data_IF_973855127113
#
_entry.id   IF_973855127113
#
_cell.length_a   1.000
_cell.length_b   1.000
_cell.length_c   1.000
_cell.angle_alpha   90.00
_cell.angle_beta   90.00
_cell.angle_gamma   90.00
#
_symmetry.space_group_name_H-M   'P 1'
#
loop_
_entity.id
_entity.type
_entity.pdbx_description
1 polymer ?
#
# COMPACT_ATOMS: atom_id res chain seq x y z
N UNK A 1 11.99 21.53 -42.24
CA UNK A 1 11.20 22.34 -40.94
C UNK A 1 10.55 21.31 -40.37
N UNK A 2 10.02 19.95 -40.95
CA UNK A 2 9.00 18.95 -40.84
C UNK A 2 8.99 18.60 -39.66
N UNK A 3 9.98 18.14 -39.06
CA UNK A 3 10.03 17.67 -38.27
C UNK A 3 9.38 17.96 -36.73
N UNK A 4 9.08 19.60 -36.81
CA UNK A 4 7.94 20.33 -35.90
C UNK A 4 6.67 20.06 -35.92
N UNK A 5 6.32 19.40 -37.32
CA UNK A 5 4.70 19.03 -37.50
C UNK A 5 4.77 17.41 -36.95
N UNK A 6 5.69 17.05 -36.78
CA UNK A 6 5.42 15.40 -35.91
C UNK A 6 5.85 15.87 -34.48
N UNK A 7 6.61 16.62 -34.10
CA UNK A 7 6.98 16.55 -32.16
C UNK A 7 5.66 17.21 -31.84
N UNK A 8 5.17 18.15 -32.26
CA UNK A 8 4.06 19.16 -31.59
C UNK A 8 2.86 18.03 -31.29
N UNK A 9 2.11 17.12 -32.38
CA UNK A 9 1.42 16.52 -31.73
C UNK A 9 1.89 15.26 -30.80
N UNK A 10 3.38 14.77 -31.38
CA UNK A 10 3.29 13.71 -29.89
C UNK A 10 3.37 14.12 -29.12
N UNK A 11 4.27 15.47 -28.27
CA UNK A 11 4.39 16.26 -27.77
C UNK A 11 2.88 16.00 -27.00
N UNK A 12 1.88 16.93 -27.40
CA UNK A 12 0.43 16.81 -27.33
C UNK A 12 -0.17 15.26 -26.66
N UNK A 13 0.23 14.24 -27.61
CA UNK A 13 -0.59 12.90 -27.06
C UNK A 13 0.32 12.99 -25.78
N UNK A 14 1.44 13.13 -25.78
CA UNK A 14 2.37 12.66 -24.24
C UNK A 14 1.62 13.33 -23.26
N UNK A 15 1.62 14.29 -23.23
CA UNK A 15 0.83 15.69 -22.03
C UNK A 15 -0.31 14.75 -21.86
N UNK A 16 -1.34 14.27 -22.81
CA UNK A 16 -2.44 13.81 -22.49
C UNK A 16 -2.86 12.63 -21.38
N UNK A 17 -1.58 11.75 -22.19
CA UNK A 17 -0.99 10.40 -21.61
C UNK A 17 -0.66 10.23 -20.17
N UNK A 18 -0.25 11.65 -19.61
CA UNK A 18 0.49 11.79 -18.90
C UNK A 18 -0.83 12.19 -17.64
N UNK A 19 -1.56 13.35 -18.03
CA UNK A 19 -2.50 13.72 -17.54
C UNK A 19 -3.54 12.81 -16.93
N UNK A 20 -3.78 11.86 -17.90
CA UNK A 20 -4.61 10.38 -17.76
C UNK A 20 -3.98 9.73 -16.78
N UNK A 21 -2.87 9.17 -16.30
CA UNK A 21 -2.74 8.22 -15.52
C UNK A 21 -2.40 8.96 -14.43
N UNK A 22 -2.25 10.30 -14.30
CA UNK A 22 -2.28 11.32 -13.03
C UNK A 22 -3.71 11.17 -12.55
N UNK A 23 -4.72 11.71 -13.12
CA UNK A 23 -6.27 11.15 -12.93
C UNK A 23 -6.17 9.86 -12.18
N UNK A 24 -5.85 8.83 -13.55
CA UNK A 24 -6.08 7.77 -12.83
C UNK A 24 -5.83 7.44 -11.47
N UNK A 25 -4.35 7.53 -11.30
CA UNK A 25 -3.41 7.44 -10.01
C UNK A 25 -4.67 8.43 -8.64
N UNK A 26 -4.62 9.75 -8.97
CA UNK A 26 -5.01 10.07 -7.96
C UNK A 26 -6.50 9.64 -7.35
N UNK A 27 -7.64 9.29 -8.74
CA UNK A 27 -8.57 8.34 -8.20
C UNK A 27 -8.56 7.02 -7.63
N UNK A 28 -6.94 6.67 -7.69
CA UNK A 28 -7.35 4.93 -7.09
C UNK A 28 -6.83 5.22 -5.97
N UNK A 29 -7.34 5.96 -4.93
CA UNK A 29 -7.44 5.76 -3.75
C UNK A 29 -6.22 5.30 -2.65
N UNK A 30 -4.96 5.42 -3.17
CA UNK A 30 -4.03 4.69 -2.45
C UNK A 30 -3.22 5.59 -1.47
N UNK A 31 -4.20 6.27 -0.86
CA UNK A 31 -4.11 7.30 0.55
C UNK A 31 -5.17 6.37 1.43
N UNK A 32 -5.52 5.61 1.23
CA UNK A 32 -6.54 4.98 3.11
C UNK A 32 -5.43 3.56 3.42
N UNK A 33 -4.79 3.25 2.81
CA UNK A 33 -3.63 1.92 3.27
C UNK A 33 -2.58 2.98 4.08
N UNK A 34 -2.58 4.39 4.25
CA UNK A 34 -1.35 4.83 4.93
C UNK A 34 -1.76 5.13 6.33
N UNK A 35 -2.92 5.08 6.88
CA UNK A 35 -3.63 5.36 8.03
C UNK A 35 -3.14 3.46 8.57
N UNK A 36 -2.80 2.82 7.90
CA UNK A 36 -2.88 1.48 8.85
C UNK A 36 -1.79 1.19 9.71
N UNK A 37 -0.72 1.60 9.70
CA UNK A 37 1.02 1.34 9.97
C UNK A 37 0.74 2.29 11.63
N UNK A 38 0.32 3.86 11.22
CA UNK A 38 0.31 4.55 12.15
C UNK A 38 -0.56 4.36 13.69
N UNK A 39 -1.17 3.79 13.67
CA UNK A 39 -2.58 3.18 14.74
C UNK A 39 -2.19 2.26 15.21
N UNK A 40 -1.03 1.19 14.77
CA UNK A 40 -0.54 0.34 15.67
C UNK A 40 0.97 0.67 16.51
N UNK A 41 1.45 1.19 16.21
CA UNK A 41 2.29 2.03 17.29
C UNK A 41 2.10 2.72 18.53
N UNK A 42 0.86 3.33 18.10
CA UNK A 42 0.50 3.88 19.65
C UNK A 42 -0.99 3.07 19.96
N UNK A 43 -1.17 1.84 19.66
CA UNK A 43 -2.15 1.23 20.99
C UNK A 43 -1.32 0.11 21.15
N UNK A 44 0.05 -0.47 20.81
CA UNK A 44 0.51 -2.00 21.24
C UNK A 44 0.66 -0.95 22.68
N UNK A 45 1.08 -0.49 22.83
CA UNK A 45 1.50 0.15 24.86
C UNK A 45 0.42 -0.53 25.80
N UNK A 46 -0.79 -0.65 25.71
CA UNK A 46 -1.75 -0.55 25.86
C UNK A 46 -2.67 -2.12 26.24
N UNK A 47 -2.06 -2.98 25.36
CA UNK A 47 -2.83 -4.15 25.27
C UNK A 47 -1.80 -5.00 26.30
N UNK A 48 -2.18 -6.12 27.49
CA UNK A 48 -1.84 -6.68 28.24
C UNK A 48 -1.79 -7.38 27.62
N UNK A 49 -0.09 -7.79 27.33
CA UNK A 49 0.95 -9.37 27.00
C UNK A 49 -0.41 -10.30 26.95
N UNK A 50 -1.21 -10.38 25.91
CA UNK A 50 -1.82 -11.92 25.86
C UNK A 50 -1.38 -12.90 26.24
N UNK A 51 -0.57 -13.31 27.53
CA UNK A 51 -0.19 -14.42 27.39
C UNK A 51 -0.25 -15.42 26.10
N UNK A 52 0.86 -15.65 25.08
CA UNK A 52 0.98 -17.08 24.75
C UNK A 52 1.15 -18.27 25.28
N UNK A 53 0.12 -18.37 25.85
CA UNK A 53 -0.07 -19.52 26.88
C UNK A 53 0.47 -20.65 25.53
N UNK A 54 1.94 -20.96 25.95
CA UNK A 54 2.54 -22.20 24.94
C UNK A 54 1.68 -23.28 25.17
N UNK A 55 0.78 -23.86 24.06
CA UNK A 55 0.16 -24.73 23.82
C UNK A 55 0.82 -26.02 23.67
N UNK A 56 2.07 -25.85 23.10
CA UNK A 56 3.37 -26.46 23.09
C UNK A 56 3.52 -27.84 24.26
N UNK A 57 3.11 -27.48 25.74
CA UNK A 57 3.17 -28.30 27.01
C UNK A 57 2.11 -29.55 27.10
N UNK A 58 1.13 -29.37 26.02
CA UNK A 58 -0.25 -29.70 26.29
C UNK A 58 0.00 -31.16 25.28
N UNK A 59 1.00 -31.27 24.50
CA UNK A 59 0.94 -32.64 23.52
C UNK A 59 1.28 -33.36 24.19
N UNK A 60 2.67 -33.25 24.75
CA UNK A 60 3.69 -34.12 25.58
C UNK A 60 2.90 -35.28 26.70
N UNK A 61 2.15 -35.04 27.38
CA UNK A 61 1.05 -35.78 28.57
C UNK A 61 0.16 -36.59 27.93
N UNK A 62 0.03 -35.91 26.41
CA UNK A 62 -0.82 -36.87 25.74
C UNK A 62 -0.77 -38.46 24.90
N UNK A 63 0.40 -38.89 25.13
CA UNK A 63 1.19 -40.04 24.60
C UNK A 63 2.32 -40.28 25.31
N UNK A 64 2.45 -40.12 27.12
CA UNK A 64 2.86 -40.76 28.19
C UNK A 64 2.21 -41.29 28.87
#
# INVERSE_FOLDING_TARGET
MDIIFLLIPLALVLVVVIVWIFLWAVRSDQFDDLEGPAHRILMDDDEPMVERKDDSAKIEKKNK
#
